data_IF_715064056981
#
_entry.id   IF_715064056981
#
_cell.length_a   1.000
_cell.length_b   1.000
_cell.length_c   1.000
_cell.angle_alpha   90.00
_cell.angle_beta   90.00
_cell.angle_gamma   90.00
#
_symmetry.space_group_name_H-M   'P 1'
#
loop_
_entity.id
_entity.type
_entity.pdbx_description
1 polymer ?
#
# COMPACT_ATOMS: atom_id res chain seq x y z
N UNK A 1 24.20 -27.65 -5.43
CA UNK A 1 24.56 -27.91 -3.59
C UNK A 1 23.46 -27.83 -3.08
N UNK A 2 22.68 -28.71 -2.40
CA UNK A 2 21.29 -29.00 -1.70
C UNK A 2 21.81 -28.46 -0.19
N UNK A 3 20.80 -27.58 -0.22
CA UNK A 3 21.41 -27.15 1.80
C UNK A 3 20.01 -27.83 2.76
N UNK A 4 20.84 -29.22 3.10
CA UNK A 4 20.50 -30.05 3.89
C UNK A 4 19.92 -29.34 5.45
N UNK A 5 18.51 -29.40 5.54
CA UNK A 5 17.84 -28.78 6.62
C UNK A 5 18.09 -30.08 7.55
N UNK A 6 19.20 -29.50 8.25
CA UNK A 6 19.43 -30.56 9.57
C UNK A 6 18.47 -29.87 10.77
N UNK A 7 18.01 -30.86 10.52
CA UNK A 7 16.84 -30.81 12.11
C UNK A 7 16.27 -29.94 12.74
N UNK A 8 15.09 -30.38 13.37
CA UNK A 8 14.28 -29.77 14.28
C UNK A 8 14.67 -30.16 15.61
N UNK A 9 15.23 -29.33 16.30
CA UNK A 9 15.45 -29.22 18.17
C UNK A 9 14.21 -28.95 18.85
N UNK A 10 14.13 -30.12 19.50
CA UNK A 10 12.86 -30.51 20.39
C UNK A 10 12.86 -28.88 21.19
N UNK A 11 11.86 -28.47 21.73
CA UNK A 11 11.21 -27.60 22.28
C UNK A 11 11.22 -27.78 23.62
N UNK A 12 12.13 -26.91 24.80
CA UNK A 12 11.73 -26.84 25.77
C UNK A 12 11.06 -26.46 26.88
N UNK A 13 9.98 -26.55 26.01
CA UNK A 13 8.72 -26.04 27.06
C UNK A 13 7.45 -26.12 26.02
N UNK A 14 6.49 -25.89 26.34
CA UNK A 14 4.97 -26.03 25.63
C UNK A 14 4.61 -24.34 25.32
N UNK A 15 4.85 -23.73 24.99
CA UNK A 15 4.41 -22.40 24.21
C UNK A 15 3.68 -22.44 23.19
N UNK A 16 3.00 -21.72 22.70
CA UNK A 16 2.10 -21.31 21.16
C UNK A 16 2.51 -21.19 20.61
N UNK A 17 1.97 -21.77 19.02
CA UNK A 17 2.85 -22.14 18.02
C UNK A 17 3.24 -20.27 17.24
N UNK A 18 3.04 -19.45 17.61
CA UNK A 18 3.85 -18.26 17.26
C UNK A 18 5.31 -17.49 18.00
N UNK A 19 5.52 -18.44 18.83
CA UNK A 19 6.77 -18.12 19.79
C UNK A 19 8.50 -18.99 19.17
N UNK A 20 8.45 -19.59 18.23
CA UNK A 20 9.66 -20.09 17.95
C UNK A 20 10.00 -19.38 16.49
N UNK A 21 11.17 -18.10 17.52
CA UNK A 21 11.81 -17.46 16.52
C UNK A 21 12.77 -18.75 15.82
N UNK A 22 12.74 -18.39 14.25
CA UNK A 22 13.92 -19.36 13.90
C UNK A 22 15.27 -18.57 13.54
N UNK A 23 15.90 -19.27 14.49
CA UNK A 23 17.21 -19.08 14.39
C UNK A 23 17.51 -19.75 13.31
N UNK A 24 18.97 -19.55 12.68
CA UNK A 24 19.77 -19.84 11.15
C UNK A 24 21.21 -20.01 11.90
N UNK A 25 21.92 -20.30 11.47
CA UNK A 25 23.33 -21.18 11.79
C UNK A 25 24.22 -19.63 11.91
N UNK A 26 25.13 -19.65 12.85
CA UNK A 26 25.96 -18.67 12.84
C UNK A 26 27.30 -18.50 11.68
N UNK A 27 28.15 -17.64 11.11
CA UNK A 27 28.99 -17.96 10.17
C UNK A 27 28.16 -17.50 8.87
N UNK A 28 27.04 -18.11 8.58
CA UNK A 28 27.00 -17.73 6.94
C UNK A 28 27.18 -16.32 6.49
N UNK A 29 27.39 -16.61 5.29
CA UNK A 29 28.37 -15.34 4.27
C UNK A 29 27.32 -15.22 3.04
N UNK A 30 26.75 -14.54 2.32
CA UNK A 30 26.05 -13.83 1.51
C UNK A 30 26.48 -14.46 0.48
N UNK A 31 25.72 -15.06 -0.52
CA UNK A 31 25.70 -15.91 -1.60
C UNK A 31 26.19 -15.43 -2.41
N UNK A 32 26.32 -13.87 -2.85
CA UNK A 32 26.71 -12.85 -4.13
C UNK A 32 28.18 -12.95 -4.51
N UNK A 33 29.22 -13.39 -5.51
CA UNK A 33 30.11 -13.38 -5.68
C UNK A 33 31.00 -11.86 -5.75
N UNK A 34 32.29 -12.16 -4.67
CA UNK A 34 32.40 -11.24 -4.08
C UNK A 34 32.30 -10.42 -2.54
N UNK A 35 30.86 -11.26 -2.24
CA UNK A 35 30.19 -10.40 -1.25
C UNK A 35 31.16 -11.13 0.02
N UNK A 36 31.67 -10.60 1.20
CA UNK A 36 31.83 -11.13 2.49
C UNK A 36 30.89 -10.63 3.31
N UNK A 37 29.85 -10.48 3.10
CA UNK A 37 28.76 -10.20 4.29
C UNK A 37 28.46 -11.38 4.91
N UNK A 38 28.49 -11.60 6.60
CA UNK A 38 28.34 -12.30 7.39
C UNK A 38 26.81 -12.14 7.60
N UNK A 39 25.83 -13.06 7.48
CA UNK A 39 24.12 -13.77 7.25
C UNK A 39 24.13 -13.19 9.24
N UNK A 40 23.05 -12.76 9.68
CA UNK A 40 22.32 -12.26 10.75
C UNK A 40 21.58 -13.95 11.27
N UNK A 41 21.78 -14.46 12.34
CA UNK A 41 20.88 -16.08 12.88
C UNK A 41 19.51 -15.37 12.26
N UNK A 42 18.79 -14.23 12.54
CA UNK A 42 17.75 -13.96 12.15
C UNK A 42 17.20 -13.90 10.58
N UNK A 43 18.33 -14.14 9.48
CA UNK A 43 17.84 -13.48 8.26
C UNK A 43 17.87 -15.21 7.61
N UNK A 44 16.24 -15.53 6.95
CA UNK A 44 15.95 -16.43 6.52
C UNK A 44 16.89 -16.84 5.03
N UNK A 45 17.20 -15.62 4.08
CA UNK A 45 17.83 -15.66 3.17
C UNK A 45 19.41 -16.35 3.15
N UNK A 46 19.52 -16.08 1.91
CA UNK A 46 21.19 -16.71 1.64
C UNK A 46 21.94 -15.47 1.01
N UNK A 47 21.21 -14.38 0.86
CA UNK A 47 21.96 -12.83 0.65
C UNK A 47 21.74 -11.85 1.66
N UNK A 48 22.68 -10.96 1.78
CA UNK A 48 22.84 -10.00 2.90
C UNK A 48 21.49 -8.76 2.67
N UNK A 49 21.16 -7.99 3.40
CA UNK A 49 19.82 -6.86 3.42
C UNK A 49 20.25 -6.14 2.31
N UNK A 50 21.55 -5.76 1.68
CA UNK A 50 21.52 -5.08 0.42
C UNK A 50 21.93 -6.16 -0.77
N UNK A 51 21.81 -7.13 -0.91
CA UNK A 51 21.53 -8.44 -1.92
C UNK A 51 20.62 -8.38 -2.18
N UNK A 52 19.84 -8.46 -0.79
CA UNK A 52 18.38 -8.79 -0.96
C UNK A 52 17.50 -8.04 -1.33
N UNK A 53 18.18 -7.05 -1.76
CA UNK A 53 17.08 -6.17 -2.70
C UNK A 53 17.34 -6.20 -4.34
N UNK A 54 16.31 -6.66 -4.89
CA UNK A 54 14.66 -6.82 -4.66
C UNK A 54 14.46 -7.32 -5.88
N UNK A 55 14.01 -8.83 -6.03
CA UNK A 55 12.93 -9.17 -6.76
C UNK A 55 11.49 -8.39 -6.96
N UNK A 56 11.04 -7.81 -6.11
CA UNK A 56 10.31 -7.51 -5.57
C UNK A 56 10.82 -5.39 -5.79
N UNK A 57 11.40 -4.93 -6.86
CA UNK A 57 11.55 -4.05 -7.24
C UNK A 57 9.79 -3.86 -7.99
N UNK A 58 9.10 -2.64 -6.37
CA UNK A 58 7.80 -2.78 -6.99
C UNK A 58 7.48 -2.56 -8.48
N UNK A 59 6.55 -3.63 -8.83
CA UNK A 59 6.51 -3.62 -10.37
C UNK A 59 6.68 -2.22 -10.69
N UNK A 60 7.14 -1.98 -11.98
CA UNK A 60 7.19 -0.76 -12.05
C UNK A 60 6.29 0.01 -13.16
N UNK A 61 4.75 -1.03 -12.62
CA UNK A 61 3.39 -0.54 -12.85
C UNK A 61 3.37 1.05 -12.86
N UNK A 62 3.91 2.37 -12.08
CA UNK A 62 3.91 3.33 -12.02
C UNK A 62 4.21 3.88 -13.28
N UNK A 63 5.09 3.03 -13.85
CA UNK A 63 6.24 3.58 -15.40
C UNK A 63 5.42 4.03 -16.41
N UNK A 64 4.35 2.91 -16.53
CA UNK A 64 3.22 2.21 -17.77
C UNK A 64 1.75 2.79 -17.14
N UNK A 65 1.38 4.06 -16.49
CA UNK A 65 0.36 4.50 -16.29
C UNK A 65 -0.07 5.25 -17.55
N UNK A 66 -1.07 4.60 -18.33
CA UNK A 66 -1.62 5.23 -19.48
C UNK A 66 -2.45 6.71 -18.96
N UNK A 67 -2.32 7.42 -19.95
CA UNK A 67 -2.39 8.96 -20.14
C UNK A 67 -4.35 8.50 -20.72
N UNK A 68 -5.06 9.09 -19.92
CA UNK A 68 -6.59 8.97 -20.27
C UNK A 68 -7.22 9.94 -20.40
N UNK A 69 -7.96 10.95 -21.10
CA UNK A 69 -8.80 11.94 -21.44
C UNK A 69 -9.98 11.74 -20.11
N UNK A 70 -10.31 12.73 -19.33
CA UNK A 70 -11.85 12.62 -18.89
C UNK A 70 -12.10 14.10 -19.17
N UNK A 71 -13.86 13.67 -18.88
CA UNK A 71 -14.65 14.90 -18.79
C UNK A 71 -14.96 15.85 -16.97
N UNK A 72 -14.58 16.66 -16.84
CA UNK A 72 -14.77 17.22 -15.45
C UNK A 72 -16.13 17.42 -14.78
N UNK A 73 -16.22 16.60 -13.08
CA UNK A 73 -17.56 16.57 -13.21
C UNK A 73 -18.44 17.57 -12.60
N UNK A 74 -17.35 18.99 -12.56
CA UNK A 74 -17.50 20.02 -12.30
C UNK A 74 -18.00 21.77 -13.46
N UNK A 75 -17.04 21.12 -14.63
CA UNK A 75 -17.10 22.46 -15.22
C UNK A 75 -17.50 22.10 -16.89
N UNK A 76 -17.31 20.38 -16.66
CA UNK A 76 -17.62 19.78 -18.24
C UNK A 76 -16.09 19.34 -19.29
N UNK A 77 -15.17 20.59 -18.83
CA UNK A 77 -13.76 20.45 -19.33
C UNK A 77 -13.04 19.05 -19.73
N UNK A 78 -12.54 18.95 -20.68
CA UNK A 78 -11.57 17.33 -21.00
C UNK A 78 -10.22 17.47 -20.33
N UNK A 79 -10.35 16.69 -19.67
CA UNK A 79 -8.39 17.02 -19.17
C UNK A 79 -7.94 15.57 -18.87
N UNK A 80 -6.51 15.70 -19.34
CA UNK A 80 -6.07 14.30 -19.47
C UNK A 80 -5.22 13.53 -17.56
N UNK A 81 -5.31 12.74 -17.50
CA UNK A 81 -5.04 11.99 -16.55
C UNK A 81 -4.31 10.83 -16.35
N UNK A 82 -3.36 9.90 -15.51
CA UNK A 82 -3.21 8.89 -15.44
C UNK A 82 -4.33 7.97 -14.42
N UNK A 83 -4.86 8.82 -13.81
CA UNK A 83 -5.68 8.22 -12.67
C UNK A 83 -7.01 8.24 -12.93
N UNK A 84 -7.54 6.85 -13.01
CA UNK A 84 -9.04 6.44 -13.17
C UNK A 84 -10.47 6.99 -12.34
N UNK A 85 -10.11 7.12 -11.03
CA UNK A 85 -10.82 7.63 -9.94
C UNK A 85 -10.42 9.23 -9.86
N UNK A 86 -9.87 10.26 -10.99
CA UNK A 86 -9.93 11.55 -11.07
C UNK A 86 -10.85 12.26 -11.73
N UNK A 87 -11.95 12.81 -11.05
CA UNK A 87 -13.47 13.39 -11.52
C UNK A 87 -13.29 14.28 -11.75
N UNK A 88 -12.35 15.29 -11.20
CA UNK A 88 -12.49 17.20 -11.45
C UNK A 88 -10.99 17.54 -11.96
N UNK A 89 -10.60 18.20 -12.84
CA UNK A 89 -9.48 18.83 -14.06
C UNK A 89 -8.77 19.62 -13.17
N UNK A 90 -8.85 20.17 -12.02
CA UNK A 90 -8.29 21.28 -11.32
C UNK A 90 -8.73 21.06 -9.84
N UNK A 91 -7.84 21.37 -8.55
CA UNK A 91 -8.25 21.99 -7.29
C UNK A 91 -9.31 22.60 -7.35
N UNK A 92 -9.36 23.70 -7.88
CA UNK A 92 -10.35 24.67 -7.69
C UNK A 92 -12.05 24.13 -8.04
N UNK A 93 -12.31 23.19 -9.12
CA UNK A 93 -12.85 22.19 -9.42
C UNK A 93 -13.18 21.36 -8.19
N UNK A 94 -13.02 20.74 -7.83
CA UNK A 94 -12.55 19.66 -7.06
C UNK A 94 -12.67 20.85 -5.07
N UNK A 95 -12.57 21.89 -5.19
CA UNK A 95 -13.19 22.70 -4.04
C UNK A 95 -14.77 23.68 -4.27
N UNK A 96 -14.87 23.62 -5.23
CA UNK A 96 -15.97 24.18 -6.02
C UNK A 96 -17.45 23.09 -5.62
N UNK A 97 -16.76 21.56 -6.08
CA UNK A 97 -17.60 20.47 -5.58
C UNK A 97 -18.00 19.91 -4.51
N UNK A 98 -17.32 20.49 -3.29
CA UNK A 98 -16.96 20.21 -2.09
C UNK A 98 -18.25 21.28 -1.78
N UNK A 99 -17.97 22.63 -1.73
CA UNK A 99 -18.57 23.89 -1.75
C UNK A 99 -20.03 23.43 -1.66
N UNK A 100 -20.76 23.05 -3.19
CA UNK A 100 -21.88 22.51 -4.32
C UNK A 100 -22.39 21.63 -2.95
N UNK A 101 -22.27 20.68 -2.76
CA UNK A 101 -22.65 19.61 -1.85
C UNK A 101 -22.71 20.25 -0.60
N UNK A 102 -22.09 20.54 0.34
CA UNK A 102 -22.04 21.20 1.59
C UNK A 102 -23.31 22.31 1.44
N UNK A 103 -22.98 23.06 0.59
CA UNK A 103 -24.76 24.27 0.43
C UNK A 103 -25.89 23.18 0.29
N UNK A 104 -25.89 22.52 -0.54
CA UNK A 104 -27.33 21.60 -0.89
C UNK A 104 -27.46 20.84 0.04
N UNK A 105 -26.54 20.23 0.63
CA UNK A 105 -26.80 19.40 2.19
C UNK A 105 -27.65 19.80 3.31
N UNK A 106 -27.39 21.39 3.35
CA UNK A 106 -28.00 22.70 4.44
C UNK A 106 -28.82 22.92 3.91
N UNK A 107 -29.28 23.36 2.93
CA UNK A 107 -30.69 23.51 2.02
C UNK A 107 -31.93 22.25 2.43
N UNK A 108 -31.19 20.89 2.15
CA UNK A 108 -32.06 19.71 2.43
C UNK A 108 -32.19 19.66 3.95
N UNK A 109 -31.12 19.91 4.50
CA UNK A 109 -31.24 19.91 6.43
C UNK A 109 -32.37 20.99 6.54
N UNK A 110 -32.47 22.32 6.35
CA UNK A 110 -33.50 22.80 6.50
C UNK A 110 -35.17 23.09 6.00
N UNK A 111 -34.97 22.26 4.66
CA UNK A 111 -36.04 21.81 4.09
C UNK A 111 -36.78 20.45 4.52
N UNK A 112 -35.78 19.56 5.74
CA UNK A 112 -36.40 18.85 6.26
C UNK A 112 -37.08 19.08 7.64
N UNK A 113 -36.48 20.21 7.90
CA UNK A 113 -37.09 20.96 9.46
C UNK A 113 -38.15 21.79 9.25
N UNK A 114 -38.38 22.70 8.04
CA UNK A 114 -39.33 23.02 8.02
C UNK A 114 -40.58 22.08 7.95
N UNK A 115 -40.61 20.87 6.94
CA UNK A 115 -41.48 19.62 6.69
C UNK A 115 -41.96 19.33 7.81
N UNK A 116 -41.29 19.07 8.71
CA UNK A 116 -41.26 18.30 9.99
C UNK A 116 -42.17 19.42 10.90
N UNK A 117 -41.77 20.68 11.22
CA UNK A 117 -42.11 21.47 11.74
C UNK A 117 -43.89 22.00 11.33
N UNK A 118 -44.14 21.69 10.23
CA UNK A 118 -45.53 22.34 9.43
C UNK A 118 -46.55 20.58 9.39
N UNK A 119 -45.80 19.83 9.76
CA UNK A 119 -46.32 18.42 10.18
C UNK A 119 -47.00 18.22 11.78
N UNK A 120 -46.23 19.32 12.43
CA UNK A 120 -46.50 19.20 14.21
C UNK A 120 -47.73 20.20 14.53
#
# INVERSE_FOLDING_TARGET
MEVENKGSLEPLAPGRRSDRVRYYREGRVCVEPGCTTVLSIYNPSSRCAVHQRRADVIPLRRLESEEMERSCAQCGATFTTTNPRRKYCSSRCRSHAFAEREKLARRAAVAIEERERAAA
#
